data_IF_015830854800
#
_entry.id   IF_015830854800
#
_cell.length_a   1.000
_cell.length_b   1.000
_cell.length_c   1.000
_cell.angle_alpha   90.00
_cell.angle_beta   90.00
_cell.angle_gamma   90.00
#
_symmetry.space_group_name_H-M   'P 1'
#
loop_
_entity.id
_entity.type
_entity.pdbx_description
1 polymer ?
#
# COMPACT_ATOMS: atom_id res chain seq x y z
N UNK A 1 13.62 -11.77 26.19
CA UNK A 1 13.15 -11.91 24.95
C UNK A 1 11.85 -10.71 24.48
N UNK A 2 12.10 -10.30 23.53
CA UNK A 2 11.48 -8.85 23.13
C UNK A 2 10.30 -9.64 22.47
N UNK A 3 9.25 -9.07 22.92
CA UNK A 3 7.79 -9.67 22.53
C UNK A 3 7.54 -8.85 21.01
N UNK A 4 8.12 -9.06 20.10
CA UNK A 4 7.97 -8.34 18.43
C UNK A 4 6.69 -7.72 18.61
N UNK A 5 6.45 -6.39 18.25
CA UNK A 5 5.25 -5.76 17.51
C UNK A 5 4.31 -6.48 16.38
N UNK A 6 3.54 -7.56 16.86
CA UNK A 6 3.17 -7.91 15.92
C UNK A 6 1.67 -7.16 15.40
N UNK A 7 2.10 -6.33 13.92
CA UNK A 7 0.72 -5.60 13.51
C UNK A 7 -0.17 -6.76 12.61
N UNK A 8 -1.24 -6.63 12.35
CA UNK A 8 -2.30 -7.58 11.99
C UNK A 8 -3.05 -6.47 10.54
N UNK A 9 -2.97 -7.49 9.66
CA UNK A 9 -4.60 -6.39 8.92
C UNK A 9 -5.69 -6.14 9.53
N UNK A 10 -6.18 -5.35 9.40
CA UNK A 10 -7.67 -5.10 9.67
C UNK A 10 -9.21 -5.08 8.97
N UNK A 11 -8.75 -5.83 7.86
CA UNK A 11 -9.67 -6.35 6.62
C UNK A 11 -9.80 -7.43 6.39
N UNK A 12 -10.93 -7.71 6.52
CA UNK A 12 -11.40 -9.27 5.81
C UNK A 12 -10.57 -9.98 5.67
N UNK A 13 -11.11 -11.23 7.17
CA UNK A 13 -10.44 -12.69 7.49
C UNK A 13 -9.70 -12.96 8.16
N UNK A 14 -8.62 -13.66 7.99
CA UNK A 14 -7.98 -14.21 9.43
C UNK A 14 -6.91 -12.97 9.79
N UNK A 15 -6.79 -12.81 10.67
CA UNK A 15 -6.00 -11.52 11.16
C UNK A 15 -4.45 -12.08 11.23
N UNK A 16 -3.31 -11.78 9.72
CA UNK A 16 -2.51 -12.10 9.51
C UNK A 16 -1.47 -10.46 9.49
N UNK A 17 -0.17 -11.09 9.84
CA UNK A 17 0.93 -9.76 10.30
C UNK A 17 0.95 -9.35 8.69
N UNK A 18 1.41 -7.70 8.94
CA UNK A 18 1.37 -6.84 7.76
C UNK A 18 3.10 -7.62 7.46
N UNK A 19 3.00 -7.65 6.05
CA UNK A 19 4.55 -7.67 5.52
C UNK A 19 5.20 -6.87 5.14
N UNK A 20 6.44 -6.28 5.28
CA UNK A 20 6.98 -5.50 4.99
C UNK A 20 8.54 -5.86 3.57
N UNK A 21 8.66 -5.30 2.90
CA UNK A 21 9.50 -5.96 2.33
C UNK A 21 10.57 -4.59 1.89
N UNK A 22 11.71 -4.68 1.94
CA UNK A 22 12.92 -3.65 2.31
C UNK A 22 12.78 -2.91 3.80
N UNK A 23 12.96 -2.15 3.86
CA UNK A 23 12.57 -1.14 5.22
C UNK A 23 11.39 -0.11 5.06
N UNK A 24 11.17 -0.06 4.24
CA UNK A 24 9.79 0.67 3.92
C UNK A 24 8.19 0.50 3.16
N UNK A 25 8.99 -0.49 2.19
CA UNK A 25 7.69 -1.00 1.82
C UNK A 25 6.79 -1.87 1.83
N UNK A 26 4.98 -2.01 1.93
CA UNK A 26 4.62 -3.01 2.12
C UNK A 26 4.60 -4.36 1.04
N UNK A 27 4.65 -5.74 1.24
CA UNK A 27 4.66 -6.63 0.50
C UNK A 27 3.37 -6.42 -0.99
N UNK A 28 3.18 -6.23 -1.86
CA UNK A 28 2.14 -6.38 -2.96
C UNK A 28 1.30 -6.73 -2.70
N UNK A 29 1.02 -8.08 -2.21
CA UNK A 29 -0.05 -8.66 -1.27
C UNK A 29 -0.78 -8.13 -0.60
N UNK A 30 -0.49 -6.62 0.15
CA UNK A 30 -1.14 -6.00 1.16
C UNK A 30 -2.21 -4.99 0.82
N UNK A 31 -1.75 -4.53 -0.16
CA UNK A 31 -2.49 -4.10 -1.32
C UNK A 31 -3.60 -4.55 -1.97
N UNK A 32 -3.15 -5.95 -2.83
CA UNK A 32 -4.03 -6.74 -2.85
C UNK A 32 -5.47 -7.08 -2.28
N UNK A 33 -5.21 -7.41 -1.11
CA UNK A 33 -5.98 -8.16 -0.12
C UNK A 33 -6.78 -6.93 0.45
N UNK A 34 -6.31 -5.43 0.37
CA UNK A 34 -7.16 -4.56 0.94
C UNK A 34 -8.42 -4.19 -0.11
N UNK A 35 -8.03 -4.08 -1.38
CA UNK A 35 -9.07 -4.06 -2.53
C UNK A 35 -9.56 -5.36 -2.90
N UNK A 36 -9.48 -6.45 -1.74
CA UNK A 36 -10.33 -7.55 -2.12
C UNK A 36 -10.47 -8.25 -3.27
N UNK A 37 -8.71 -8.35 -3.34
CA UNK A 37 -8.04 -9.50 -4.23
C UNK A 37 -7.19 -10.16 -3.50
N UNK A 38 -7.62 -11.60 -3.96
CA UNK A 38 -6.80 -12.58 -3.24
C UNK A 38 -6.31 -13.58 -4.21
N UNK A 39 -4.33 -13.56 -4.23
CA UNK A 39 -3.93 -14.44 -5.42
C UNK A 39 -4.28 -15.59 -5.29
N UNK A 40 -4.57 -16.21 -4.32
CA UNK A 40 -5.24 -17.93 -4.04
C UNK A 40 -6.62 -17.68 -4.71
N UNK A 41 -7.38 -16.41 -4.45
CA UNK A 41 -8.73 -17.06 -5.40
C UNK A 41 -8.32 -16.55 -6.37
N UNK A 42 -7.89 -16.28 -7.06
CA UNK A 42 -7.98 -15.74 -8.59
C UNK A 42 -7.09 -17.36 -9.24
N UNK A 43 -6.26 -17.94 -8.52
CA UNK A 43 -6.03 -18.78 -9.18
C UNK A 43 -6.85 -20.03 -8.54
N UNK A 44 -7.69 -20.16 -7.88
CA UNK A 44 -8.68 -21.22 -7.72
C UNK A 44 -9.78 -21.12 -8.90
N UNK A 45 -10.44 -19.75 -8.91
CA UNK A 45 -11.12 -19.30 -10.05
C UNK A 45 -10.88 -19.68 -11.45
N UNK A 46 -9.59 -19.89 -12.06
CA UNK A 46 -8.73 -20.06 -13.30
C UNK A 46 -8.36 -21.61 -13.12
N UNK A 47 -8.68 -22.41 -11.88
CA UNK A 47 -8.85 -23.79 -11.82
C UNK A 47 -7.19 -24.37 -11.63
N UNK A 48 -6.73 -23.69 -10.79
CA UNK A 48 -5.24 -23.54 -10.85
C UNK A 48 -4.43 -23.35 -9.41
N UNK A 49 -5.85 -23.12 -8.33
CA UNK A 49 -5.48 -22.93 -7.00
C UNK A 49 -4.61 -24.28 -6.77
N UNK A 50 -4.54 -25.82 -7.10
CA UNK A 50 -4.23 -26.71 -6.37
C UNK A 50 -2.53 -26.56 -6.97
N UNK A 51 -2.61 -25.85 -7.69
CA UNK A 51 -1.16 -25.69 -8.36
C UNK A 51 -0.40 -24.87 -7.88
N UNK A 52 -0.98 -23.53 -7.47
CA UNK A 52 -0.73 -22.54 -6.95
C UNK A 52 -0.16 -22.95 -5.32
N UNK A 53 -1.52 -23.22 -4.48
CA UNK A 53 -1.44 -24.14 -3.40
C UNK A 53 0.45 -25.11 -3.25
N UNK A 54 0.51 -25.92 -4.08
CA UNK A 54 1.62 -26.89 -4.23
C UNK A 54 2.93 -25.80 -4.29
N UNK A 55 2.93 -25.13 -4.87
CA UNK A 55 3.96 -24.15 -5.06
C UNK A 55 4.18 -23.31 -3.93
N UNK A 56 3.56 -23.06 -3.04
CA UNK A 56 3.06 -22.35 -2.19
C UNK A 56 4.01 -23.29 -0.76
N UNK A 57 3.60 -24.47 -1.12
CA UNK A 57 4.07 -25.80 -0.34
C UNK A 57 5.38 -25.95 0.21
N UNK A 58 6.04 -26.15 -1.57
CA UNK A 58 7.35 -26.33 -1.97
C UNK A 58 8.45 -25.33 -2.01
N UNK A 59 7.41 -23.89 -1.54
CA UNK A 59 8.78 -22.92 -0.93
C UNK A 59 8.83 -22.46 0.17
N UNK A 60 8.41 -23.38 0.83
CA UNK A 60 8.71 -23.20 1.93
C UNK A 60 9.88 -23.53 2.83
N UNK A 61 10.60 -23.75 3.75
CA UNK A 61 11.87 -23.55 4.25
C UNK A 61 12.16 -25.03 4.77
N UNK A 62 13.22 -25.25 3.71
CA UNK A 62 14.01 -25.20 2.77
C UNK A 62 13.34 -25.37 1.28
N UNK A 63 13.17 -24.50 0.59
CA UNK A 63 12.59 -24.91 -1.11
C UNK A 63 13.13 -26.10 -1.83
N UNK A 64 12.63 -27.02 -1.96
CA UNK A 64 12.98 -28.33 -3.17
C UNK A 64 13.14 -27.55 -4.40
N UNK A 65 14.38 -26.92 -4.89
CA UNK A 65 14.31 -26.50 -5.99
C UNK A 65 13.77 -26.62 -7.29
N UNK A 66 14.26 -28.52 -7.64
CA UNK A 66 13.29 -29.44 -7.89
C UNK A 66 12.09 -29.34 -8.86
N UNK A 67 11.18 -29.69 -7.55
CA UNK A 67 9.75 -29.43 -6.99
C UNK A 67 9.18 -28.56 -7.08
N UNK A 68 9.64 -27.20 -7.19
CA UNK A 68 9.46 -25.97 -6.87
C UNK A 68 9.46 -25.59 -8.88
N UNK A 69 10.26 -25.82 -9.24
CA UNK A 69 10.74 -25.48 -10.56
C UNK A 69 9.78 -26.55 -12.02
N UNK A 70 9.70 -27.59 -11.29
CA UNK A 70 8.50 -28.44 -11.92
C UNK A 70 7.15 -27.62 -11.99
N UNK A 71 6.68 -27.57 -10.43
CA UNK A 71 5.37 -27.27 -10.11
C UNK A 71 5.30 -25.69 -10.97
N UNK A 72 6.31 -24.64 -11.17
CA UNK A 72 5.57 -23.66 -12.16
C UNK A 72 5.88 -23.63 -13.34
N UNK A 73 6.53 -24.70 -13.55
CA UNK A 73 6.50 -24.90 -15.05
C UNK A 73 5.38 -25.46 -15.74
N UNK A 74 4.44 -26.18 -14.68
CA UNK A 74 2.97 -26.95 -15.18
C UNK A 74 1.98 -25.64 -14.66
N UNK A 75 2.24 -25.05 -14.22
CA UNK A 75 1.69 -23.37 -13.69
C UNK A 75 1.85 -22.57 -14.90
N UNK A 76 2.78 -22.21 -15.33
CA UNK A 76 2.64 -21.31 -16.80
C UNK A 76 2.35 -21.76 -17.55
N UNK A 77 2.57 -23.63 -17.84
CA UNK A 77 2.23 -23.92 -18.97
C UNK A 77 1.02 -23.79 -19.38
N UNK A 78 -0.23 -23.70 -18.23
CA UNK A 78 -1.71 -23.29 -18.12
C UNK A 78 -2.22 -22.43 -18.28
N UNK A 79 -0.87 -20.97 -17.69
CA UNK A 79 -1.40 -19.56 -17.86
C UNK A 79 -1.42 -19.31 -18.90
N UNK A 80 -1.03 -20.01 -19.82
CA UNK A 80 -0.25 -19.94 -21.48
C UNK A 80 -0.84 -20.02 -22.95
N UNK A 81 -2.45 -20.13 -22.72
CA UNK A 81 -3.30 -19.90 -23.48
C UNK A 81 -3.08 -18.16 -24.63
N UNK A 82 -3.89 -18.47 -25.32
CA UNK A 82 -3.53 -17.46 -27.02
C UNK A 82 -3.63 -16.37 -26.41
N UNK A 83 -2.64 -15.24 -26.30
CA UNK A 83 -2.50 -14.14 -26.55
C UNK A 83 -1.23 -13.43 -26.53
N UNK A 84 -0.70 -12.42 -26.09
CA UNK A 84 0.98 -11.69 -26.12
C UNK A 84 0.86 -11.49 -24.12
N UNK A 85 1.79 -12.57 -23.87
CA UNK A 85 1.61 -12.66 -22.51
C UNK A 85 2.45 -11.76 -21.85
N UNK A 86 2.06 -11.34 -20.59
CA UNK A 86 2.82 -10.31 -19.79
C UNK A 86 4.39 -10.63 -20.28
N UNK A 87 5.17 -9.57 -20.81
CA UNK A 87 6.63 -10.01 -20.37
C UNK A 87 7.30 -10.57 -19.52
N UNK A 88 7.08 -10.13 -18.29
CA UNK A 88 7.07 -11.03 -17.10
C UNK A 88 6.97 -12.40 -17.15
N UNK A 89 5.97 -12.93 -17.85
CA UNK A 89 5.99 -14.26 -17.88
C UNK A 89 6.88 -15.20 -18.83
N UNK A 90 6.74 -14.42 -20.08
CA UNK A 90 7.80 -14.73 -21.01
C UNK A 90 9.10 -14.71 -20.45
N UNK A 91 10.01 -14.23 -19.83
CA UNK A 91 11.14 -13.84 -19.29
C UNK A 91 11.31 -15.09 -18.53
N UNK A 92 10.17 -15.10 -17.54
CA UNK A 92 10.30 -16.30 -16.33
C UNK A 92 10.26 -17.52 -16.89
N UNK A 93 9.86 -17.91 -18.02
CA UNK A 93 9.70 -19.39 -18.50
C UNK A 93 11.28 -19.22 -19.39
N UNK A 94 11.89 -18.31 -20.00
CA UNK A 94 13.00 -18.61 -20.43
C UNK A 94 13.90 -18.92 -19.64
N UNK A 95 14.20 -17.93 -18.38
CA UNK A 95 14.77 -18.02 -17.12
C UNK A 95 15.07 -19.85 -16.61
N UNK A 96 13.63 -20.30 -16.58
CA UNK A 96 13.00 -21.33 -16.28
C UNK A 96 14.18 -22.74 -17.11
N UNK A 97 13.78 -22.09 -18.55
CA UNK A 97 14.58 -23.13 -19.67
C UNK A 97 15.68 -22.96 -19.53
N UNK A 98 16.31 -22.06 -18.89
CA UNK A 98 18.08 -22.15 -18.47
C UNK A 98 18.67 -21.30 -19.47
N UNK A 99 17.73 -19.72 -19.58
CA UNK A 99 18.58 -18.73 -20.03
C UNK A 99 19.32 -17.78 -19.02
N UNK A 100 20.37 -17.90 -18.92
CA UNK A 100 20.53 -16.81 -17.69
C UNK A 100 20.85 -15.13 -17.76
N UNK A 101 20.93 -14.70 -18.92
CA UNK A 101 19.80 -13.39 -19.34
C UNK A 101 18.68 -13.39 -18.70
N UNK A 102 17.83 -14.46 -18.87
CA UNK A 102 16.26 -14.06 -18.55
C UNK A 102 16.37 -14.16 -16.88
N UNK A 103 17.12 -15.13 -16.44
CA UNK A 103 16.96 -15.48 -14.89
C UNK A 103 18.04 -14.03 -14.55
N UNK A 104 19.03 -13.40 -15.05
CA UNK A 104 19.51 -12.44 -14.03
C UNK A 104 18.52 -11.08 -14.61
N UNK A 105 17.76 -11.22 -15.51
CA UNK A 105 16.41 -10.50 -15.44
C UNK A 105 15.54 -10.08 -14.66
N UNK A 106 15.04 -11.27 -14.40
CA UNK A 106 14.06 -11.92 -13.06
C UNK A 106 14.89 -11.48 -11.57
N UNK A 107 16.06 -11.79 -11.40
CA UNK A 107 16.87 -12.06 -9.98
C UNK A 107 16.53 -10.15 -9.62
N UNK A 108 17.07 -9.55 -10.92
CA UNK A 108 17.15 -8.47 -10.60
C UNK A 108 15.93 -7.52 -10.48
N UNK A 109 14.78 -8.05 -10.21
CA UNK A 109 13.24 -7.74 -9.63
C UNK A 109 13.02 -7.59 -8.22
N UNK A 110 12.10 -6.46 -7.94
CA UNK A 110 11.33 -6.29 -6.92
C UNK A 110 10.22 -7.04 -6.66
N UNK A 111 9.56 -7.51 -5.60
CA UNK A 111 8.38 -7.71 -5.73
C UNK A 111 7.35 -6.69 -6.33
N UNK A 112 7.40 -5.23 -6.28
CA UNK A 112 6.49 -4.52 -6.62
C UNK A 112 6.93 -4.12 -8.34
N UNK A 113 7.88 -4.62 -8.17
CA UNK A 113 7.90 -4.52 -10.44
C UNK A 113 7.73 -5.92 -10.52
N UNK A 114 7.61 -6.92 -10.09
CA UNK A 114 7.27 -8.31 -10.55
C UNK A 114 5.42 -8.04 -10.58
N UNK A 115 5.12 -7.41 -9.89
CA UNK A 115 3.54 -7.24 -9.44
C UNK A 115 3.05 -6.33 -10.74
N UNK A 116 3.78 -4.95 -10.93
CA UNK A 116 3.73 -4.05 -11.99
C UNK A 116 3.51 -4.57 -13.65
N UNK A 117 4.82 -5.64 -13.53
CA UNK A 117 4.61 -6.18 -14.52
C UNK A 117 4.09 -7.91 -15.18
N UNK A 118 3.30 -8.20 -13.86
CA UNK A 118 2.55 -9.12 -13.20
C UNK A 118 0.85 -8.79 -14.55
N UNK A 119 0.54 -7.44 -14.06
CA UNK A 119 -0.56 -6.03 -14.63
C UNK A 119 -0.37 -5.45 -15.83
N UNK A 120 0.66 -6.13 -16.57
CA UNK A 120 0.86 -5.24 -17.67
C UNK A 120 1.48 -4.26 -17.70
N UNK A 121 1.78 -3.42 -16.65
CA UNK A 121 1.87 -2.17 -16.48
C UNK A 121 3.63 -1.92 -16.37
N UNK A 122 4.13 -1.73 -17.92
CA UNK A 122 5.44 -1.57 -18.22
C UNK A 122 6.22 -0.52 -18.05
N UNK A 123 7.50 -0.60 -17.82
CA UNK A 123 8.40 0.43 -16.78
C UNK A 123 8.10 2.04 -17.89
N UNK A 124 7.92 1.86 -19.09
CA UNK A 124 7.94 3.25 -19.95
C UNK A 124 6.80 4.00 -19.77
N UNK A 125 5.90 3.10 -18.90
CA UNK A 125 4.51 3.79 -18.74
C UNK A 125 3.94 4.06 -17.15
N UNK A 126 4.99 3.67 -16.42
CA UNK A 126 5.27 3.78 -14.95
C UNK A 126 4.83 5.12 -14.53
N UNK A 127 3.21 5.80 -13.47
CA UNK A 127 3.02 6.94 -13.84
C UNK A 127 3.92 7.00 -12.46
N UNK A 128 3.71 7.99 -11.54
CA UNK A 128 4.57 8.58 -10.15
C UNK A 128 3.99 7.86 -9.04
N UNK A 129 2.61 7.14 -9.07
CA UNK A 129 2.52 6.41 -8.17
C UNK A 129 3.31 5.20 -8.57
N UNK A 130 3.46 4.45 -9.30
CA UNK A 130 3.82 3.26 -9.57
C UNK A 130 5.25 3.01 -9.57
N UNK A 131 6.26 4.45 -9.73
CA UNK A 131 7.48 4.67 -9.44
C UNK A 131 7.88 5.13 -8.08
N UNK A 132 7.11 5.79 -7.67
CA UNK A 132 7.32 5.87 -5.77
C UNK A 132 7.54 4.24 -5.27
N UNK A 133 6.30 3.26 -5.56
CA UNK A 133 6.60 1.99 -4.98
C UNK A 133 7.61 1.69 -5.32
N UNK A 134 7.87 1.47 -6.62
CA UNK A 134 9.77 0.81 -6.92
C UNK A 134 10.58 1.22 -6.33
N UNK A 135 10.45 3.08 -6.37
CA UNK A 135 11.77 3.40 -5.53
C UNK A 135 11.53 3.14 -4.20
N UNK A 136 11.03 3.55 -3.66
CA UNK A 136 10.43 2.96 -2.13
C UNK A 136 11.27 1.61 -1.91
N UNK A 137 10.85 0.18 -2.50
CA UNK A 137 10.94 -1.09 -2.51
C UNK A 137 12.55 -1.46 -2.84
N UNK A 138 13.20 -0.58 -4.15
CA UNK A 138 14.56 -0.61 -4.23
C UNK A 138 14.84 0.33 -3.62
N UNK A 139 15.44 0.94 -2.62
CA UNK A 139 16.27 2.17 -2.41
C UNK A 139 15.82 0.99 -0.85
N UNK A 140 14.72 1.01 -0.31
CA UNK A 140 14.84 0.42 1.19
C UNK A 140 15.06 -1.15 1.44
N UNK A 141 15.49 -1.77 0.21
CA UNK A 141 16.01 -3.53 -0.17
C UNK A 141 17.94 -3.07 0.05
N UNK A 142 18.05 -1.89 -0.37
CA UNK A 142 19.68 -1.84 -0.63
C UNK A 142 19.90 -0.82 0.77
N UNK A 143 18.95 -0.11 1.32
CA UNK A 143 19.35 0.54 2.65
C UNK A 143 19.51 -0.77 3.85
N UNK A 144 18.38 -2.16 3.70
CA UNK A 144 18.41 -2.75 4.68
C UNK A 144 19.86 -4.00 4.37
N UNK A 145 20.28 -3.90 3.37
CA UNK A 145 21.54 -4.55 3.05
C UNK A 145 22.69 -4.36 3.54
N UNK A 146 22.72 -2.40 3.67
CA UNK A 146 24.03 -1.95 4.15
C UNK A 146 24.16 -1.96 5.52
N UNK A 147 22.65 -2.05 6.48
CA UNK A 147 22.58 -2.65 7.58
C UNK A 147 23.31 -4.22 7.86
N UNK A 148 22.86 -4.97 7.13
CA UNK A 148 22.69 -6.71 7.50
C UNK A 148 24.00 -6.43 7.07
N UNK A 149 25.51 -5.91 6.59
CA UNK A 149 26.10 -6.44 6.26
C UNK A 149 27.20 -5.36 7.33
N UNK A 150 26.89 -5.08 8.14
CA UNK A 150 27.42 -3.95 9.18
C UNK A 150 27.77 -2.75 8.99
N UNK A 151 27.71 -1.95 7.49
CA UNK A 151 27.61 -0.50 7.12
C UNK A 151 26.44 0.02 7.51
N UNK A 152 26.06 0.48 8.85
CA UNK A 152 25.62 1.48 9.21
C UNK A 152 25.21 3.06 8.89
N UNK A 153 26.66 3.45 8.98
CA UNK A 153 27.03 4.69 8.22
C UNK A 153 26.49 4.91 6.83
N UNK A 154 26.83 4.00 6.09
CA UNK A 154 26.83 3.87 4.80
C UNK A 154 25.01 3.70 4.52
N UNK A 155 24.74 3.41 5.28
CA UNK A 155 22.60 3.15 5.34
C UNK A 155 22.30 4.34 5.65
N UNK A 156 22.81 5.06 6.60
CA UNK A 156 22.50 6.19 6.38
C UNK A 156 22.58 7.24 5.99
N UNK A 157 23.97 7.47 5.57
CA UNK A 157 24.21 8.59 4.21
C UNK A 157 23.53 8.24 2.96
N UNK A 158 22.73 7.11 3.05
CA UNK A 158 22.28 6.50 1.72
C UNK A 158 20.91 7.07 1.88
N UNK A 159 20.11 6.63 3.13
CA UNK A 159 18.71 7.15 3.11
C UNK A 159 18.59 8.97 3.42
N UNK A 160 19.64 9.68 3.75
CA UNK A 160 19.97 10.88 4.07
C UNK A 160 19.66 11.44 2.36
N UNK A 161 20.95 10.80 1.59
CA UNK A 161 20.78 11.31 0.33
C UNK A 161 19.66 11.15 -0.32
N UNK A 162 18.72 9.98 -0.68
CA UNK A 162 18.08 9.48 -1.34
C UNK A 162 17.30 10.44 -1.74
N UNK A 163 16.63 10.59 -3.21
CA UNK A 163 15.50 11.87 -2.92
C UNK A 163 14.26 11.42 -2.41
N UNK A 164 14.05 10.64 -2.36
CA UNK A 164 12.85 9.24 -1.97
C UNK A 164 12.47 9.59 -0.05
N UNK A 165 13.60 8.49 0.00
CA UNK A 165 13.64 8.41 1.46
C UNK A 165 13.87 9.41 2.53
N UNK A 166 14.66 10.52 1.98
CA UNK A 166 15.13 11.76 2.87
C UNK A 166 14.16 12.29 3.14
N UNK A 167 12.94 12.52 2.17
CA UNK A 167 11.56 12.93 2.89
C UNK A 167 10.60 12.47 4.27
N UNK A 168 10.99 11.05 4.29
CA UNK A 168 10.93 10.36 5.44
C UNK A 168 11.25 11.01 6.76
N UNK A 169 12.67 11.72 6.56
CA UNK A 169 13.40 12.08 7.78
C UNK A 169 13.71 12.95 8.61
N UNK A 170 13.27 12.88 10.06
CA UNK A 170 13.44 14.74 10.64
C UNK A 170 14.79 14.52 11.77
N UNK A 171 15.11 15.53 12.45
CA UNK A 171 16.93 15.47 12.99
C UNK A 171 16.52 14.16 13.83
N UNK A 172 15.76 14.01 14.54
CA UNK A 172 15.59 12.75 15.82
C UNK A 172 15.66 11.55 15.29
N UNK A 173 15.36 11.30 13.88
CA UNK A 173 15.36 10.30 13.14
C UNK A 173 16.52 9.76 12.81
N UNK A 174 17.13 10.86 12.51
CA UNK A 174 18.56 10.50 11.64
C UNK A 174 19.35 10.46 12.57
N UNK A 175 19.55 10.91 14.00
CA UNK A 175 20.38 10.33 15.49
C UNK A 175 19.94 8.91 15.29
N UNK A 176 18.73 8.77 15.75
CA UNK A 176 18.26 7.40 15.94
C UNK A 176 18.61 6.33 14.92
N UNK A 177 18.73 6.42 13.85
CA UNK A 177 19.85 6.06 12.87
C UNK A 177 20.72 5.80 12.92
N UNK A 178 21.59 6.37 13.26
CA UNK A 178 22.92 6.58 13.72
C UNK A 178 23.36 5.89 14.83
N UNK A 179 22.44 5.77 15.84
CA UNK A 179 22.65 5.14 17.70
C UNK A 179 22.12 3.62 17.30
N UNK A 180 21.63 3.05 16.46
CA UNK A 180 21.14 1.15 16.48
C UNK A 180 22.04 0.49 16.50
N UNK A 181 22.12 0.10 17.21
CA UNK A 181 23.26 -1.15 17.33
C UNK A 181 22.70 -2.46 16.60
N UNK A 182 21.57 -2.73 15.96
CA UNK A 182 20.99 -3.78 15.39
C UNK A 182 19.68 -3.34 14.60
N UNK A 183 19.45 -3.79 13.54
CA UNK A 183 18.11 -3.95 12.93
C UNK A 183 16.88 -4.42 13.33
N UNK A 184 17.02 -4.66 14.74
CA UNK A 184 15.48 -5.41 15.44
C UNK A 184 15.20 -3.91 16.51
N UNK A 185 16.01 -3.11 16.89
CA UNK A 185 15.79 -1.52 17.12
C UNK A 185 15.53 -0.57 16.40
N UNK A 186 15.87 -0.72 15.68
CA UNK A 186 15.09 -0.12 13.90
C UNK A 186 13.41 -0.14 13.80
N UNK A 187 13.29 -1.63 14.52
CA UNK A 187 11.95 -1.46 13.52
C UNK A 187 10.59 -0.71 14.18
N UNK A 188 10.35 0.21 15.25
CA UNK A 188 9.47 1.39 15.23
C UNK A 188 9.63 2.37 14.85
N UNK A 189 10.69 2.57 14.29
CA UNK A 189 10.80 3.56 13.49
C UNK A 189 11.07 3.54 11.82
N UNK A 190 11.18 2.63 11.82
CA UNK A 190 11.26 1.99 10.14
C UNK A 190 9.18 2.03 9.87
N UNK A 191 9.10 1.02 10.75
CA UNK A 191 7.36 0.87 10.66
C UNK A 191 7.17 2.32 10.43
N UNK A 192 7.33 3.55 11.13
CA UNK A 192 6.29 4.53 11.44
C UNK A 192 6.86 5.39 9.73
N UNK A 193 8.26 5.22 9.63
CA UNK A 193 8.28 6.07 8.33
C UNK A 193 8.13 5.16 6.91
N UNK A 194 7.55 3.31 7.04
CA UNK A 194 6.71 2.95 6.19
C UNK A 194 5.33 3.26 6.18
N UNK A 195 4.68 3.52 6.86
CA UNK A 195 3.84 4.14 7.38
C UNK A 195 3.36 5.76 6.61
N UNK A 196 4.57 6.71 6.67
CA UNK A 196 4.45 8.15 6.04
C UNK A 196 4.91 7.76 4.57
N UNK A 197 5.77 6.62 4.23
CA UNK A 197 5.86 6.87 2.64
C UNK A 197 4.55 6.31 2.14
N UNK A 198 3.77 5.45 2.67
CA UNK A 198 2.79 5.36 2.24
C UNK A 198 1.23 5.87 2.12
N UNK A 199 1.67 7.33 3.04
CA UNK A 199 0.60 8.10 2.81
C UNK A 199 1.20 9.00 1.94
N UNK A 200 2.90 8.97 1.37
CA UNK A 200 3.25 9.50 0.19
C UNK A 200 2.69 8.86 -1.31
N UNK A 201 2.55 7.63 -1.01
CA UNK A 201 2.24 6.81 -2.35
C UNK A 201 0.65 7.51 -2.34
N UNK A 202 -0.17 7.57 -1.21
CA UNK A 202 -1.32 8.15 -1.74
C UNK A 202 -1.50 9.39 -2.36
N UNK A 203 -0.71 10.25 -1.80
CA UNK A 203 -0.59 11.46 -2.28
C UNK A 203 0.30 11.88 -4.43
N UNK A 204 0.70 10.80 -4.77
CA UNK A 204 1.18 10.34 -6.04
C UNK A 204 -0.16 9.51 -6.40
N UNK A 205 -1.19 9.06 -5.74
CA UNK A 205 -1.75 8.17 -6.71
C UNK A 205 -3.11 9.65 -7.03
N UNK A 206 -3.26 10.33 -5.55
CA UNK A 206 -4.21 11.25 -5.98
C UNK A 206 -3.95 11.95 -7.28
N UNK A 207 -2.86 12.76 -7.44
CA UNK A 207 -2.17 13.90 -8.12
C UNK A 207 -2.13 13.14 -9.75
N UNK A 208 -1.69 11.62 -9.93
CA UNK A 208 -1.89 11.05 -11.16
C UNK A 208 -3.64 10.68 -11.38
N UNK A 209 -4.59 10.29 -10.50
CA UNK A 209 -5.81 10.49 -10.96
C UNK A 209 -6.75 11.61 -11.29
N UNK A 210 -6.25 12.58 -10.71
CA UNK A 210 -6.76 14.21 -11.19
C UNK A 210 -6.05 14.69 -12.26
N UNK A 211 -4.99 14.03 -12.95
CA UNK A 211 -4.28 14.33 -14.30
C UNK A 211 -4.93 13.68 -15.18
N UNK A 212 -5.37 11.94 -15.01
CA UNK A 212 -5.69 11.08 -16.19
C UNK A 212 -6.96 11.45 -16.28
N UNK A 213 -7.58 12.73 -15.03
CA UNK A 213 -9.55 13.04 -15.48
C UNK A 213 -9.68 14.12 -16.00
N UNK A 214 -8.27 14.81 -15.84
CA UNK A 214 -8.35 16.63 -15.75
C UNK A 214 -9.12 17.02 -15.31
N UNK A 215 -9.00 16.51 -13.82
CA UNK A 215 -9.88 17.06 -12.50
C UNK A 215 -8.59 18.10 -11.67
N UNK A 216 -9.05 19.06 -10.97
CA UNK A 216 -8.12 19.56 -9.78
C UNK A 216 -8.15 18.63 -8.30
N UNK A 217 -6.43 18.68 -8.57
CA UNK A 217 -5.76 17.95 -7.26
C UNK A 217 -5.90 19.04 -5.89
N UNK A 218 -6.06 18.49 -4.91
CA UNK A 218 -6.02 17.15 -4.68
C UNK A 218 -7.82 16.66 -4.43
N UNK A 219 -7.67 15.19 -4.88
CA UNK A 219 -9.16 14.13 -4.53
C UNK A 219 -9.77 13.59 -3.72
N UNK A 220 -8.26 13.41 -2.93
CA UNK A 220 -8.40 12.46 -1.66
C UNK A 220 -8.31 13.36 0.19
N UNK A 221 -8.00 14.51 -0.40
CA UNK A 221 -8.29 15.76 0.72
C UNK A 221 -9.25 15.02 1.53
N UNK A 222 -10.51 15.00 1.30
CA UNK A 222 -11.74 14.75 2.45
C UNK A 222 -11.35 13.73 3.06
N UNK A 223 -10.73 12.74 2.42
CA UNK A 223 -11.10 11.79 3.55
C UNK A 223 -9.51 11.53 4.09
N UNK A 224 -9.26 12.61 4.74
CA UNK A 224 -8.16 12.70 5.24
C UNK A 224 -8.19 13.12 6.99
N UNK A 225 -8.09 12.62 8.05
CA UNK A 225 -8.66 13.10 9.20
C UNK A 225 -8.02 13.99 9.30
N UNK A 226 -8.62 15.10 10.49
CA UNK A 226 -8.15 16.09 10.46
C UNK A 226 -8.56 16.78 11.68
N UNK A 227 -8.22 17.72 12.69
CA UNK A 227 -8.49 18.50 14.05
C UNK A 227 -9.77 19.11 13.59
N UNK A 228 -9.85 19.59 12.22
CA UNK A 228 -11.01 20.38 12.05
C UNK A 228 -12.25 19.22 12.33
N UNK A 229 -12.01 18.21 12.42
CA UNK A 229 -12.98 17.00 11.91
C UNK A 229 -12.71 15.99 13.21
N UNK A 230 -12.48 16.58 14.77
CA UNK A 230 -12.43 15.63 15.25
C UNK A 230 -13.00 14.53 15.59
N UNK A 231 -12.60 13.11 15.46
CA UNK A 231 -13.24 12.08 16.06
C UNK A 231 -13.96 11.24 14.99
N UNK A 232 -13.60 12.17 13.79
CA UNK A 232 -13.89 11.58 11.88
C UNK A 232 -12.13 10.23 11.68
N UNK A 233 -13.09 9.18 11.26
CA UNK A 233 -12.25 8.51 10.82
C UNK A 233 -12.37 7.72 8.91
N UNK A 234 -11.60 7.68 8.19
CA UNK A 234 -11.50 7.90 6.60
C UNK A 234 -13.09 6.67 6.04
N UNK A 235 -13.29 5.67 7.17
CA UNK A 235 -14.80 5.19 6.59
C UNK A 235 -16.02 6.29 6.87
N UNK A 236 -16.11 7.02 7.85
CA UNK A 236 -17.12 7.99 8.12
C UNK A 236 -17.03 9.46 6.91
N UNK A 237 -15.41 10.02 6.63
CA UNK A 237 -15.41 11.06 5.77
C UNK A 237 -15.67 10.32 4.24
N UNK A 238 -15.66 9.20 4.25
CA UNK A 238 -15.99 8.57 2.64
C UNK A 238 -17.70 8.32 2.68
N UNK A 239 -18.15 8.39 3.87
CA UNK A 239 -19.97 8.52 3.50
C UNK A 239 -19.57 9.29 3.39
N UNK A 240 -19.46 10.40 4.14
CA UNK A 240 -19.62 12.06 4.32
C UNK A 240 -19.63 12.67 2.46
N UNK A 241 -18.47 11.83 1.84
CA UNK A 241 -18.51 12.48 0.96
C UNK A 241 -19.53 11.73 -0.27
N UNK A 242 -19.87 10.35 0.26
CA UNK A 242 -21.17 9.42 -0.52
C UNK A 242 -22.38 10.53 -0.30
N UNK A 243 -22.96 11.06 0.68
CA UNK A 243 -24.26 11.72 1.20
C UNK A 243 -24.19 13.38 0.51
N UNK A 244 -22.74 13.66 0.32
CA UNK A 244 -22.98 15.35 -0.58
C UNK A 244 -23.02 14.73 -2.20
N UNK A 245 -22.83 13.75 -2.29
CA UNK A 245 -22.73 13.15 -3.68
C UNK A 245 -24.30 13.07 -4.49
N UNK A 246 -24.81 12.31 -3.19
CA UNK A 246 -26.24 12.08 -3.34
C UNK A 246 -27.30 13.23 -2.97
N UNK A 247 -26.40 14.55 -2.95
CA UNK A 247 -27.18 15.90 -2.56
C UNK A 247 -28.15 15.96 -1.15
N UNK A 248 -27.84 15.17 -0.42
CA UNK A 248 -28.40 14.57 0.85
C UNK A 248 -27.60 15.11 2.42
N UNK A 249 -28.60 15.32 3.50
CA UNK A 249 -27.83 15.93 4.29
C UNK A 249 -27.98 15.44 5.46
N UNK A 250 -28.76 14.11 5.72
CA UNK A 250 -28.72 13.13 7.16
C UNK A 250 -28.86 11.57 6.75
N UNK A 251 -28.84 10.95 6.94
CA UNK A 251 -28.52 9.15 7.19
C UNK A 251 -29.85 9.14 6.60
N UNK A 252 -31.35 9.25 7.23
CA UNK A 252 -32.88 9.12 6.73
C UNK A 252 -32.91 9.68 5.22
N UNK A 253 -32.20 10.54 5.00
CA UNK A 253 -32.59 11.44 3.42
C UNK A 253 -31.82 10.27 2.33
N UNK A 254 -31.14 9.34 2.71
CA UNK A 254 -30.00 8.68 1.93
C UNK A 254 -31.54 7.41 1.45
N UNK A 255 -32.55 7.34 2.26
CA UNK A 255 -33.23 6.32 1.83
C UNK A 255 -34.44 7.13 1.58
N UNK A 256 -35.12 8.21 2.07
CA UNK A 256 -35.49 8.93 1.69
C UNK A 256 -36.34 9.81 0.66
N UNK A 257 -35.05 10.13 0.04
CA UNK A 257 -34.83 11.00 -1.48
C UNK A 257 -34.65 9.86 -2.60
N UNK A 258 -34.29 9.26 -2.49
CA UNK A 258 -34.15 8.10 -3.60
C UNK A 258 -35.35 8.31 -4.59
N UNK A 259 -34.76 8.28 -5.76
CA UNK A 259 -35.85 7.85 -6.94
C UNK A 259 -36.62 6.53 -6.49
N UNK A 260 -35.75 5.66 -5.96
CA UNK A 260 -36.08 4.05 -5.86
C UNK A 260 -35.95 3.64 -4.69
N UNK A 261 -36.49 2.74 -3.49
CA UNK A 261 -35.99 2.71 -2.28
C UNK A 261 -34.52 1.40 -2.22
N UNK A 262 -33.09 1.67 -2.34
CA UNK A 262 -32.27 0.57 -2.30
C UNK A 262 -32.56 -0.32 -0.95
N UNK A 263 -32.25 -1.41 -1.20
CA UNK A 263 -32.16 -2.69 -0.36
C UNK A 263 -30.68 -2.52 0.59
N UNK A 264 -30.98 -1.75 1.58
CA UNK A 264 -30.13 -1.26 2.23
C UNK A 264 -30.45 -0.86 4.06
N UNK A 265 -30.59 -1.61 5.09
CA UNK A 265 -30.68 -1.60 6.27
C UNK A 265 -30.24 0.63 6.74
N UNK A 266 -30.99 1.03 7.60
CA UNK A 266 -30.72 2.46 7.89
C UNK A 266 -29.85 1.99 9.26
N UNK A 267 -29.68 1.19 9.88
CA UNK A 267 -28.90 0.62 10.20
C UNK A 267 -27.18 0.49 9.89
N UNK A 268 -27.19 -0.19 8.82
CA UNK A 268 -25.86 -0.36 8.13
C UNK A 268 -25.50 1.06 7.49
N UNK A 269 -26.40 2.35 7.27
CA UNK A 269 -25.66 3.58 7.16
C UNK A 269 -25.31 4.61 7.92
N UNK A 270 -25.69 3.81 9.35
CA UNK A 270 -25.45 4.96 10.67
C UNK A 270 -24.14 3.63 11.03
N UNK A 271 -24.17 3.01 10.80
CA UNK A 271 -22.40 1.85 10.77
C UNK A 271 -21.08 2.92 10.19
N UNK A 272 -22.09 3.35 8.73
CA UNK A 272 -20.62 3.97 7.82
C UNK A 272 -20.48 5.27 8.20
N UNK A 273 -21.71 6.13 8.80
CA UNK A 273 -21.50 7.56 9.14
C UNK A 273 -20.80 7.45 10.58
N UNK A 274 -21.00 6.53 11.53
CA UNK A 274 -19.92 6.17 12.51
C UNK A 274 -18.61 5.92 12.20
N UNK A 275 -18.44 5.59 11.31
CA UNK A 275 -17.15 4.86 10.49
C UNK A 275 -16.99 3.45 11.71
N UNK A 276 -17.68 2.72 11.76
CA UNK A 276 -17.48 1.50 12.62
C UNK A 276 -17.74 0.15 11.44
N UNK A 277 -18.57 0.11 10.23
CA UNK A 277 -18.16 -0.52 9.14
C UNK A 277 -18.09 0.28 7.92
N UNK A 278 -16.83 -0.06 7.43
CA UNK A 278 -16.43 0.20 5.61
C UNK A 278 -17.62 -0.07 4.93
N UNK A 279 -17.95 0.71 3.66
CA UNK A 279 -19.06 0.30 3.02
C UNK A 279 -18.82 -0.29 2.11
N UNK A 280 -19.59 -1.16 1.49
CA UNK A 280 -19.12 -2.15 0.47
C UNK A 280 -19.60 -1.60 -0.93
N UNK A 281 -19.01 -2.33 -1.70
CA UNK A 281 -19.22 -1.37 -3.39
C UNK A 281 -20.28 -2.01 -3.83
N UNK A 282 -20.77 -2.79 -3.42
CA UNK A 282 -22.42 -3.45 -3.80
C UNK A 282 -23.09 -2.53 -3.36
N UNK A 283 -23.73 -2.34 -2.16
CA UNK A 283 -24.50 -1.59 -1.56
C UNK A 283 -24.00 -0.15 -2.36
N UNK A 284 -22.91 0.30 -2.03
CA UNK A 284 -22.69 2.26 -2.81
C UNK A 284 -23.21 2.08 -3.82
N UNK A 285 -22.89 1.01 -4.87
CA UNK A 285 -23.23 1.15 -6.37
C UNK A 285 -24.91 1.17 -6.43
N UNK A 286 -25.74 0.26 -5.57
CA UNK A 286 -26.87 0.27 -5.48
C UNK A 286 -27.67 1.69 -4.69
N UNK A 287 -26.75 2.61 -4.03
CA UNK A 287 -27.29 3.73 -3.22
C UNK A 287 -27.08 4.60 -4.54
N UNK A 288 -26.10 4.78 -4.95
CA UNK A 288 -25.83 5.80 -6.34
C UNK A 288 -26.98 5.63 -7.19
N UNK A 289 -27.37 4.14 -7.80
CA UNK A 289 -28.32 4.44 -8.90
C UNK A 289 -29.95 4.42 -8.18
N UNK A 290 -30.39 4.01 -7.01
CA UNK A 290 -31.11 4.46 -6.72
C UNK A 290 -31.40 6.29 -6.46
N UNK A 291 -30.58 6.97 -6.38
CA UNK A 291 -30.49 8.29 -7.02
C UNK A 291 -29.83 8.84 -8.01
N UNK A 292 -30.69 7.85 -8.88
CA UNK A 292 -30.08 8.57 -10.23
C UNK A 292 -28.54 8.73 -10.69
N UNK A 293 -28.05 8.25 -10.13
CA UNK A 293 -26.25 8.64 -10.07
C UNK A 293 -26.30 7.30 -11.61
N UNK A 294 -25.55 7.39 -12.40
CA UNK A 294 -25.17 6.23 -13.40
C UNK A 294 -24.05 5.84 -12.74
N UNK A 295 -23.76 4.60 -13.16
CA UNK A 295 -22.34 3.51 -12.34
C UNK A 295 -21.47 3.99 -13.54
N UNK A 296 -21.10 5.27 -13.64
CA UNK A 296 -19.42 5.21 -14.06
C UNK A 296 -18.46 4.21 -13.02
N UNK A 297 -17.53 3.42 -14.33
CA UNK A 297 -16.82 2.70 -13.78
C UNK A 297 -15.52 3.50 -13.43
N UNK A 298 -15.45 4.86 -14.26
CA UNK A 298 -14.68 5.94 -13.89
C UNK A 298 -15.06 6.84 -13.26
N UNK A 299 -16.14 6.58 -11.86
CA UNK A 299 -16.23 7.63 -10.77
C UNK A 299 -15.38 7.81 -10.06
N UNK A 300 -15.04 8.93 -9.56
CA UNK A 300 -13.87 9.31 -8.80
C UNK A 300 -14.74 8.46 -7.11
N UNK A 301 -15.42 8.26 -6.69
CA UNK A 301 -15.96 7.79 -5.62
C UNK A 301 -15.22 6.54 -5.60
N UNK A 302 -15.24 5.49 -6.64
CA UNK A 302 -14.26 4.43 -5.96
C UNK A 302 -12.76 4.45 -6.12
N UNK A 303 -11.97 5.65 -6.68
CA UNK A 303 -10.76 5.66 -6.38
C UNK A 303 -11.00 6.41 -4.84
N UNK A 304 -11.89 7.19 -4.48
CA UNK A 304 -11.64 7.63 -2.70
C UNK A 304 -12.11 6.26 -2.35
N UNK A 305 -12.66 5.07 -2.47
CA UNK A 305 -12.98 4.08 -1.82
C UNK A 305 -11.88 3.25 -1.58
N UNK A 306 -11.07 3.46 -2.59
CA UNK A 306 -9.48 3.09 -2.33
C UNK A 306 -8.80 3.61 -1.49
N UNK A 307 -8.75 4.84 -1.65
CA UNK A 307 -7.99 5.95 -0.97
C UNK A 307 -8.62 5.81 0.54
N UNK A 308 -9.63 5.58 0.93
CA UNK A 308 -10.26 5.81 1.96
C UNK A 308 -9.52 4.29 2.65
N UNK A 309 -9.96 3.01 2.16
CA UNK A 309 -9.14 1.76 2.97
C UNK A 309 -7.80 2.24 3.41
N UNK A 310 -6.62 2.61 2.43
CA UNK A 310 -5.70 3.03 2.68
C UNK A 310 -5.17 3.59 3.77
N UNK A 311 -5.72 4.83 4.01
CA UNK A 311 -5.87 5.81 4.94
C UNK A 311 -6.41 5.55 6.01
N UNK A 312 -7.51 4.37 5.92
CA UNK A 312 -8.18 3.82 7.24
C UNK A 312 -6.61 2.43 7.36
N UNK A 313 -6.08 2.11 6.75
CA UNK A 313 -4.79 0.97 6.96
C UNK A 313 -3.81 1.55 7.64
N UNK A 314 -3.35 2.79 7.26
CA UNK A 314 -2.55 3.78 8.26
C UNK A 314 -2.76 4.25 9.49
N UNK A 315 -4.07 4.62 9.40
CA UNK A 315 -4.77 5.47 10.45
C UNK A 315 -4.88 4.02 12.11
N UNK A 316 -5.40 2.81 11.40
CA UNK A 316 -5.31 1.19 12.51
C UNK A 316 -3.94 1.28 12.85
N UNK A 317 -2.81 0.87 11.89
CA UNK A 317 -1.81 0.55 12.14
C UNK A 317 -0.96 1.76 13.12
N UNK A 318 -0.87 2.99 12.95
CA UNK A 318 -0.27 3.93 13.99
C UNK A 318 -1.07 4.05 14.96
N UNK A 319 -2.43 4.12 15.35
CA UNK A 319 -3.20 3.77 16.26
C UNK A 319 -3.02 1.96 17.16
N UNK A 320 -2.53 1.16 16.54
CA UNK A 320 -1.98 0.24 17.50
C UNK A 320 -0.61 -0.14 17.59
N UNK A 321 0.08 0.75 17.42
CA UNK A 321 1.43 1.04 17.60
C UNK A 321 1.75 1.58 18.81
N UNK A 322 1.01 2.89 18.41
CA UNK A 322 0.86 3.37 19.57
C UNK A 322 0.32 3.55 21.08
N UNK A 323 -1.02 2.76 20.74
CA UNK A 323 -1.64 2.13 22.25
C UNK A 323 -0.49 0.96 22.54
N UNK A 324 -0.17 -0.07 21.85
CA UNK A 324 0.59 -1.26 22.35
C UNK A 324 1.81 -0.25 23.17
N UNK A 325 2.11 0.70 22.89
CA UNK A 325 3.74 1.15 23.36
C UNK A 325 3.19 2.26 24.68
N UNK A 326 2.01 2.54 24.62
CA UNK A 326 1.59 3.29 25.55
C UNK A 326 1.08 2.38 26.69
N UNK A 327 0.85 1.05 26.27
CA UNK A 327 0.34 -0.26 27.53
C UNK A 327 1.98 -0.52 28.11
N UNK A 328 2.69 -0.36 27.10
CA UNK A 328 3.93 -1.25 27.81
C UNK A 328 5.22 -0.37 28.36
N UNK A 329 4.30 1.06 28.39
CA UNK A 329 5.15 1.90 29.67
C UNK A 329 6.95 2.23 29.58
N UNK A 330 7.56 1.41 28.13
CA UNK A 330 8.91 2.02 27.74
C UNK A 330 8.82 2.55 26.33
N UNK A 331 8.85 4.20 26.45
CA UNK A 331 8.79 4.51 24.87
C UNK A 331 9.79 4.66 24.58
N UNK A 332 10.88 4.61 24.94
CA UNK A 332 12.15 4.81 24.35
C UNK A 332 12.49 3.43 23.25
N UNK A 333 12.16 2.14 23.67
CA UNK A 333 12.22 0.98 23.11
C UNK A 333 11.52 0.84 21.97
N UNK A 334 9.96 1.92 21.29
CA UNK A 334 9.02 2.26 20.90
C UNK A 334 9.59 3.37 19.94
N UNK A 335 10.51 4.12 20.56
CA UNK A 335 10.29 5.41 19.36
C UNK A 335 10.45 5.32 18.40
N UNK A 336 9.84 6.50 17.26
CA UNK A 336 8.84 7.61 18.27
C UNK A 336 7.86 7.32 18.57
N UNK A 337 6.85 5.97 19.04
CA UNK A 337 5.65 6.17 19.71
C UNK A 337 5.88 5.88 21.20
N UNK A 338 4.85 6.64 21.72
CA UNK A 338 3.11 7.06 21.39
C UNK A 338 2.81 8.17 20.19
N UNK A 339 4.27 9.20 20.55
CA UNK A 339 3.90 9.91 19.38
C UNK A 339 4.36 9.72 18.29
N UNK A 340 3.83 10.48 17.02
CA UNK A 340 3.70 10.45 15.46
C UNK A 340 5.02 10.73 15.29
N UNK A 341 5.31 9.82 14.17
CA UNK A 341 6.44 10.52 12.97
C UNK A 341 6.12 12.02 13.07
N UNK A 342 7.56 13.04 13.32
CA UNK A 342 7.93 14.42 13.26
C UNK A 342 7.05 15.14 14.63
N UNK A 343 7.02 14.25 15.50
CA UNK A 343 6.97 14.70 16.75
C UNK A 343 5.24 15.05 17.13
N UNK A 344 4.01 14.51 15.97
CA UNK A 344 2.69 14.87 16.08
C UNK A 344 1.95 14.15 17.12
N UNK A 345 1.20 14.52 17.89
CA UNK A 345 0.24 14.13 19.25
C UNK A 345 -0.31 12.98 18.66
N UNK A 346 -1.35 12.89 17.24
CA UNK A 346 -2.64 11.81 17.33
C UNK A 346 -2.09 11.71 15.53
N UNK A 347 -2.95 11.14 15.17
CA UNK A 347 -2.84 10.18 13.82
C UNK A 347 -3.94 11.57 12.62
N UNK A 348 -4.73 12.48 13.15
CA UNK A 348 -5.36 13.31 12.45
C UNK A 348 -4.39 14.50 12.67
N UNK A 349 -3.44 14.84 13.84
CA UNK A 349 -2.67 15.98 13.45
C UNK A 349 -1.39 15.18 12.26
N UNK A 350 -1.02 14.45 12.39
CA UNK A 350 0.22 14.08 11.53
C UNK A 350 -0.27 13.36 9.97
N UNK A 351 -1.76 13.10 9.73
CA UNK A 351 -2.02 12.56 8.26
C UNK A 351 -2.53 14.07 7.75
N UNK A 352 -2.99 15.27 8.76
CA UNK A 352 -3.32 16.67 8.04
C UNK A 352 -1.81 17.16 7.91
N UNK A 353 -0.87 17.46 8.39
CA UNK A 353 0.29 17.80 8.31
C UNK A 353 1.02 17.20 7.17
N UNK A 354 1.19 16.39 7.09
CA UNK A 354 2.10 15.04 6.19
C UNK A 354 1.30 15.39 5.05
N UNK A 355 0.34 14.69 4.66
CA UNK A 355 -0.89 14.30 3.51
C UNK A 355 -0.65 15.42 2.47
N UNK A 356 -0.60 16.83 2.99
CA UNK A 356 -0.11 18.36 1.86
C UNK A 356 1.84 18.34 1.79
N UNK A 357 2.05 18.02 2.91
CA UNK A 357 3.50 18.01 2.52
C UNK A 357 4.00 16.75 1.15
N UNK A 358 3.33 15.55 1.08
CA UNK A 358 3.27 14.92 0.26
C UNK A 358 3.23 15.16 -0.90
N UNK A 359 1.70 16.35 -1.36
CA UNK A 359 1.60 16.81 -2.61
C UNK A 359 2.25 17.39 -3.48
N UNK A 360 2.87 18.29 -2.12
CA UNK A 360 3.86 19.47 -2.85
C UNK A 360 5.27 18.53 -3.14
N UNK A 361 5.43 17.98 -2.25
CA UNK A 361 7.05 17.37 -2.93
C UNK A 361 6.48 16.18 -4.22
N UNK A 362 5.39 15.55 -4.07
CA UNK A 362 5.35 14.59 -5.61
C UNK A 362 4.83 15.69 -6.45
N UNK A 363 4.45 16.80 -6.20
CA UNK A 363 4.45 17.68 -7.62
C UNK A 363 5.69 18.32 -8.13
N UNK A 364 6.53 18.48 -6.64
CA UNK A 364 7.47 19.28 -7.21
C UNK A 364 8.66 18.06 -7.81
N UNK A 365 9.09 16.94 -6.64
CA UNK A 365 9.97 15.97 -7.67
C UNK A 365 9.42 14.50 -8.17
N UNK A 366 7.98 14.48 -8.33
CA UNK A 366 7.53 13.12 -8.89
C UNK A 366 8.02 12.95 -9.99
N UNK A 367 8.17 13.69 -10.91
CA UNK A 367 8.72 13.54 -12.50
C UNK A 367 10.20 13.10 -12.36
N UNK A 368 11.42 13.33 -11.58
CA UNK A 368 12.13 13.17 -11.41
C UNK A 368 12.20 11.74 -10.66
N UNK A 369 11.81 11.60 -9.79
CA UNK A 369 11.35 10.34 -9.46
C UNK A 369 10.72 9.12 -10.45
N UNK A 370 10.25 9.53 -11.16
CA UNK A 370 9.20 8.80 -12.59
C UNK A 370 10.56 8.16 -13.02
N UNK A 371 11.33 9.50 -13.55
CA UNK A 371 12.33 9.35 -14.24
C UNK A 371 13.74 8.44 -13.82
N UNK A 372 14.13 8.60 -12.49
CA UNK A 372 14.96 7.78 -11.57
C UNK A 372 14.63 6.46 -11.71
N UNK A 373 13.07 6.15 -10.99
CA UNK A 373 12.14 4.48 -11.39
C UNK A 373 12.44 3.78 -12.93
N UNK A 374 12.64 4.55 -14.13
CA UNK A 374 12.69 4.00 -14.50
C UNK A 374 13.90 3.56 -15.58
N UNK A 375 14.59 4.45 -15.27
CA UNK A 375 16.18 4.53 -15.66
C UNK A 375 17.00 3.96 -14.61
N UNK A 376 16.40 3.20 -13.92
CA UNK A 376 16.80 2.54 -12.57
C UNK A 376 16.66 0.66 -13.36
N UNK A 377 15.54 0.69 -13.84
CA UNK A 377 14.94 -0.72 -14.05
C UNK A 377 16.38 -1.74 -15.15
N UNK A 378 16.33 -2.72 -14.82
CA UNK A 378 16.95 -3.80 -14.86
C UNK A 378 18.67 -3.45 -14.36
N UNK A 379 18.56 -2.31 -13.55
CA UNK A 379 20.06 -2.30 -13.38
C UNK A 379 20.07 -3.24 -11.93
N UNK A 380 21.21 -3.80 -11.71
CA UNK A 380 20.92 -4.97 -10.71
C UNK A 380 20.93 -4.80 -9.02
N UNK A 381 19.98 -5.74 -8.73
CA UNK A 381 19.48 -5.25 -6.97
C UNK A 381 20.28 -6.09 -6.20
N UNK A 382 21.47 -4.84 -5.50
CA UNK A 382 22.00 -5.80 -4.59
C UNK A 382 21.31 -6.77 -3.43
#
# INVERSE_FOLDING_TARGET
MSKQLSIRYPFEGHPAPLQVVGLFSFLPDAYLKLFGMSVQASFDDAGLGHLYRRLTRKTQNPPNEKRVMKTLNELLSKLGEPGDPPAFLADLKLAIDGCEQAKQRIDNLTFVETALLSFGTKPHSWQRRHSHLVLLERSGRYAQHLFATGDSSGAVDYISAHPLLKALLWPEAVEALHKASDMDALRPLTSAMSLDAHLGWLAAWDLDSAEKRGLPAPQFANLIPSKTQPGRNPTSLLFDELKRRLGVTSVADVLDKGQSVPDVEIGTLYRWSSGKNFPDTGTVSALMAAHGLDKDPEDILYQQYGAAKVVNLIAYMCQTIATKTREHGEPSAFWPWPAYPFGHSDFESWAAARYPFWLDFQRENGAALTKLARTAHGTKIL
#
